data_IF_736299148535
#
_entry.id   IF_736299148535
#
_cell.length_a   1.000
_cell.length_b   1.000
_cell.length_c   1.000
_cell.angle_alpha   90.00
_cell.angle_beta   90.00
_cell.angle_gamma   90.00
#
_symmetry.space_group_name_H-M   'P 1'
#
loop_
_entity.id
_entity.type
_entity.pdbx_description
1 polymer ?
#
# COMPACT_ATOMS: atom_id res chain seq x y z
N UNK A 1 40.78 20.91 42.53
CA UNK A 1 40.24 20.62 41.59
C UNK A 1 38.91 20.32 41.57
N UNK A 2 38.09 19.95 42.38
CA UNK A 2 36.91 20.93 42.20
C UNK A 2 35.68 19.93 41.43
N UNK A 3 34.18 19.89 41.60
CA UNK A 3 33.38 19.73 42.96
C UNK A 3 32.31 18.90 42.87
N UNK A 4 32.15 18.99 43.99
CA UNK A 4 30.44 18.37 44.58
C UNK A 4 29.66 17.05 43.77
N UNK A 5 29.87 15.98 44.98
CA UNK A 5 28.89 14.86 44.53
C UNK A 5 28.19 15.36 45.93
N UNK A 6 26.76 15.31 45.40
CA UNK A 6 25.55 16.47 46.36
C UNK A 6 24.72 14.97 47.77
N UNK A 7 24.57 15.68 48.38
CA UNK A 7 24.69 15.31 49.47
C UNK A 7 22.91 14.25 49.46
N UNK A 8 22.96 13.15 50.05
CA UNK A 8 22.06 12.19 50.54
C UNK A 8 21.46 12.29 51.55
N UNK A 9 20.76 13.17 52.11
CA UNK A 9 20.24 13.46 53.17
C UNK A 9 19.47 11.74 53.67
N UNK A 10 19.98 11.60 54.32
CA UNK A 10 19.80 10.16 55.21
C UNK A 10 18.73 10.61 56.16
N UNK A 11 17.79 10.88 56.57
CA UNK A 11 16.55 10.93 56.84
C UNK A 11 16.54 10.01 58.24
N UNK A 12 16.82 10.37 59.36
CA UNK A 12 17.12 9.26 60.33
C UNK A 12 15.77 9.46 61.25
N UNK A 13 15.29 8.21 61.29
CA UNK A 13 14.08 7.76 61.68
C UNK A 13 14.29 6.52 63.28
N UNK A 14 13.88 7.77 64.56
CA UNK A 14 14.23 7.52 65.80
C UNK A 14 12.85 6.16 66.20
N UNK A 15 13.31 4.97 66.47
CA UNK A 15 12.92 4.01 66.94
C UNK A 15 11.94 2.96 65.80
N UNK A 16 12.28 1.66 66.06
CA UNK A 16 12.38 0.29 65.19
C UNK A 16 10.41 0.24 64.75
N UNK A 17 9.74 1.43 64.63
CA UNK A 17 8.51 1.23 64.34
C UNK A 17 8.46 0.89 62.73
N UNK A 18 7.88 -0.41 62.00
CA UNK A 18 7.73 -0.24 60.64
C UNK A 18 6.82 0.21 60.14
N UNK A 19 7.26 0.69 59.21
CA UNK A 19 6.42 2.14 58.50
C UNK A 19 5.19 2.08 58.47
N UNK A 20 4.34 3.04 58.73
CA UNK A 20 2.94 3.46 58.75
C UNK A 20 1.89 2.67 57.75
N UNK A 21 1.35 1.64 57.83
CA UNK A 21 1.02 0.83 56.82
C UNK A 21 -0.13 1.54 56.08
N UNK A 22 -0.34 2.06 54.82
CA UNK A 22 -1.25 2.76 53.66
C UNK A 22 -2.43 2.18 54.60
N UNK A 23 -3.42 3.18 54.57
CA UNK A 23 -5.05 2.12 54.81
C UNK A 23 -5.29 1.80 53.59
N UNK A 24 -5.89 0.01 53.48
CA UNK A 24 -6.41 -0.62 52.58
C UNK A 24 -6.85 0.37 51.58
N UNK A 25 -8.07 1.19 51.61
CA UNK A 25 -9.02 1.74 50.92
C UNK A 25 -7.72 2.87 50.00
N UNK A 26 -6.89 3.06 50.45
CA UNK A 26 -6.24 3.92 49.67
C UNK A 26 -5.01 3.45 48.90
N UNK A 27 -4.87 2.40 49.46
CA UNK A 27 -4.19 1.70 48.48
C UNK A 27 -5.06 0.83 47.03
N UNK A 28 -6.07 0.74 47.37
CA UNK A 28 -7.09 0.12 46.69
C UNK A 28 -7.13 1.18 45.32
N UNK A 29 -7.62 2.34 45.89
CA UNK A 29 -7.76 3.67 44.97
C UNK A 29 -6.71 3.94 44.35
N UNK A 30 -5.05 3.23 44.50
CA UNK A 30 -4.30 3.78 43.97
C UNK A 30 -4.07 3.27 42.84
N UNK A 31 -4.41 1.62 43.49
CA UNK A 31 -3.91 0.86 41.73
C UNK A 31 -4.79 1.02 40.80
N UNK A 32 -6.34 1.26 41.81
CA UNK A 32 -7.53 1.54 40.43
C UNK A 32 -7.46 2.52 39.53
N UNK A 33 -6.87 3.98 40.11
CA UNK A 33 -6.14 4.72 39.64
C UNK A 33 -5.03 4.60 37.91
N UNK A 34 -4.09 3.64 39.08
CA UNK A 34 -2.87 3.48 38.01
C UNK A 34 -3.48 1.93 36.97
N UNK A 35 -4.32 1.43 37.15
CA UNK A 35 -5.05 0.62 36.17
C UNK A 35 -5.59 1.63 35.08
N UNK A 36 -6.51 1.90 35.48
CA UNK A 36 -6.81 3.39 34.96
C UNK A 36 -6.25 4.00 33.49
N UNK A 37 -5.04 4.43 33.98
CA UNK A 37 -3.77 4.99 33.28
C UNK A 37 -3.40 4.19 32.48
N UNK A 38 -3.18 3.03 32.92
CA UNK A 38 -2.63 1.97 32.14
C UNK A 38 -3.47 1.60 30.96
N UNK A 39 -4.59 1.49 31.35
CA UNK A 39 -5.62 1.05 30.13
C UNK A 39 -5.68 2.28 29.39
N UNK A 40 -5.96 3.48 29.26
CA UNK A 40 -5.93 4.43 28.89
C UNK A 40 -4.73 5.22 27.82
N UNK A 41 -3.46 4.62 28.60
CA UNK A 41 -2.25 4.71 27.88
C UNK A 41 -2.12 3.62 26.59
N UNK A 42 -2.63 2.70 27.02
CA UNK A 42 -3.10 1.21 26.08
C UNK A 42 -3.94 1.61 24.82
N UNK A 43 -4.96 2.66 25.60
CA UNK A 43 -5.72 2.78 24.33
C UNK A 43 -4.80 3.77 23.75
N UNK A 44 -4.41 4.63 23.84
CA UNK A 44 -3.76 5.69 23.06
C UNK A 44 -2.92 5.08 22.08
N UNK A 45 -1.84 4.32 22.77
CA UNK A 45 -0.97 3.46 22.20
C UNK A 45 -1.58 2.53 20.83
N UNK A 46 -2.42 1.87 21.42
CA UNK A 46 -3.40 1.36 20.07
C UNK A 46 -3.86 1.90 18.93
N UNK A 47 -4.57 3.62 19.28
CA UNK A 47 -5.12 4.25 18.29
C UNK A 47 -4.04 4.88 17.51
N UNK A 48 -2.94 5.03 18.17
CA UNK A 48 -1.86 6.00 17.63
C UNK A 48 -1.15 4.39 16.13
N UNK A 49 -1.21 3.05 16.88
CA UNK A 49 -0.55 2.27 16.07
C UNK A 49 -1.34 1.75 14.77
N UNK A 50 -2.98 2.12 15.05
CA UNK A 50 -3.24 1.93 13.99
C UNK A 50 -3.73 3.20 12.75
N UNK A 51 -3.36 4.13 13.19
CA UNK A 51 -3.03 5.11 12.50
C UNK A 51 -1.76 5.07 11.56
N UNK A 52 -0.82 4.36 12.31
CA UNK A 52 0.72 4.71 11.57
C UNK A 52 0.65 3.40 10.58
N UNK A 53 -0.08 2.36 10.96
CA UNK A 53 0.02 1.17 10.19
C UNK A 53 -1.06 1.44 8.95
N UNK A 54 -2.00 2.42 9.56
CA UNK A 54 -2.93 2.81 8.22
C UNK A 54 -2.47 3.84 7.33
N UNK A 55 -1.55 4.55 7.63
CA UNK A 55 -0.21 5.52 6.93
C UNK A 55 0.68 4.93 6.03
N UNK A 56 1.02 3.61 6.64
CA UNK A 56 2.39 2.69 6.13
C UNK A 56 1.60 2.23 4.69
N UNK A 57 0.73 1.49 4.89
CA UNK A 57 -0.53 1.16 4.02
C UNK A 57 -0.82 2.18 2.82
N UNK A 58 -1.53 2.83 3.44
CA UNK A 58 -1.91 4.52 2.38
C UNK A 58 -0.19 4.46 1.56
N UNK A 59 0.90 4.60 2.15
CA UNK A 59 2.11 4.82 1.54
C UNK A 59 2.73 3.79 0.63
N UNK A 60 2.34 2.43 0.97
CA UNK A 60 2.73 0.94 -0.05
C UNK A 60 1.74 1.59 -1.09
N UNK A 61 0.18 1.53 -1.04
CA UNK A 61 -0.66 2.05 -1.56
C UNK A 61 -0.53 3.20 -2.87
N UNK A 62 0.37 3.88 -2.19
CA UNK A 62 0.85 5.00 -3.14
C UNK A 62 1.94 4.73 -4.13
N UNK A 63 2.84 3.85 -3.64
CA UNK A 63 3.98 3.55 -4.35
C UNK A 63 3.42 2.98 -5.47
N UNK A 64 2.88 1.71 -5.50
CA UNK A 64 1.92 0.82 -6.34
C UNK A 64 1.41 1.41 -7.11
N UNK A 65 0.17 2.83 -6.75
CA UNK A 65 -0.12 3.24 -8.29
C UNK A 65 0.78 4.49 -8.64
N UNK A 66 1.73 5.22 -8.03
CA UNK A 66 2.49 6.11 -8.93
C UNK A 66 3.34 5.32 -10.03
N UNK A 67 3.40 4.17 -10.49
CA UNK A 67 4.14 3.73 -11.29
C UNK A 67 3.31 3.18 -13.01
N UNK A 68 1.47 3.08 -12.34
CA UNK A 68 1.16 2.76 -12.94
C UNK A 68 0.24 4.18 -13.94
N UNK A 69 0.75 5.47 -13.36
CA UNK A 69 0.28 6.43 -14.06
C UNK A 69 1.69 6.85 -14.70
N UNK A 70 2.70 6.40 -14.12
CA UNK A 70 3.75 6.52 -15.46
C UNK A 70 3.55 5.95 -16.68
N UNK A 71 3.69 4.78 -16.51
CA UNK A 71 3.39 3.87 -17.60
C UNK A 71 2.19 4.02 -18.59
N UNK A 72 1.53 4.42 -17.78
CA UNK A 72 0.14 5.29 -18.73
C UNK A 72 0.53 6.44 -19.34
N UNK A 73 1.21 7.18 -18.58
CA UNK A 73 1.58 8.41 -19.03
C UNK A 73 2.19 8.14 -20.27
N UNK A 74 3.69 7.38 -20.44
CA UNK A 74 4.58 7.07 -21.55
C UNK A 74 3.25 6.21 -22.84
N UNK A 75 2.14 5.50 -22.23
CA UNK A 75 1.39 4.70 -23.42
C UNK A 75 0.09 6.26 -23.95
N UNK A 76 0.21 7.10 -23.48
CA UNK A 76 -0.60 7.74 -24.16
C UNK A 76 -0.07 8.82 -24.62
N UNK A 77 1.44 9.28 -24.70
CA UNK A 77 2.29 9.54 -25.33
C UNK A 77 3.04 8.78 -26.53
N UNK A 78 2.72 7.85 -26.35
CA UNK A 78 3.44 7.08 -27.67
C UNK A 78 1.90 6.92 -28.82
N UNK A 79 0.77 6.58 -27.82
CA UNK A 79 -0.45 6.33 -28.85
C UNK A 79 -0.75 7.76 -30.20
N UNK A 80 -0.71 8.82 -29.46
CA UNK A 80 -1.27 10.12 -29.29
C UNK A 80 0.39 10.85 -30.20
N UNK A 81 1.41 10.77 -30.21
CA UNK A 81 2.18 11.17 -30.70
C UNK A 81 3.36 10.03 -31.49
N UNK A 82 3.77 9.17 -31.23
CA UNK A 82 4.24 8.16 -31.88
C UNK A 82 3.94 6.74 -32.03
N UNK A 83 3.16 6.54 -32.54
CA UNK A 83 2.11 5.37 -32.87
C UNK A 83 2.73 4.49 -34.06
N UNK A 84 3.72 4.82 -34.69
CA UNK A 84 4.63 4.40 -35.55
C UNK A 84 5.56 3.87 -35.30
N UNK A 85 5.76 3.98 -33.95
CA UNK A 85 8.04 3.84 -32.92
C UNK A 85 7.25 2.27 -32.74
N UNK A 86 7.81 1.27 -33.63
CA UNK A 86 8.07 0.20 -33.29
C UNK A 86 8.71 -0.71 -32.08
N UNK A 87 9.85 0.51 -31.55
CA UNK A 87 10.88 0.65 -30.37
C UNK A 87 10.14 0.82 -28.98
N UNK A 88 9.34 2.06 -29.07
CA UNK A 88 8.61 2.92 -27.68
C UNK A 88 7.30 2.07 -27.47
N UNK A 89 6.42 1.15 -28.72
CA UNK A 89 5.75 0.15 -29.04
C UNK A 89 5.91 -0.89 -27.85
N UNK A 90 6.99 -1.88 -27.85
CA UNK A 90 7.82 -2.48 -27.32
C UNK A 90 7.91 -2.09 -25.93
N UNK A 91 8.53 -1.20 -25.42
CA UNK A 91 8.68 -0.63 -24.12
C UNK A 91 7.48 -0.48 -23.32
N UNK A 92 6.24 0.17 -23.99
CA UNK A 92 4.69 0.30 -23.59
C UNK A 92 4.79 -1.11 -23.08
N UNK A 93 4.66 -2.09 -24.13
CA UNK A 93 4.15 -3.38 -24.18
C UNK A 93 4.67 -4.07 -23.08
N UNK A 94 6.16 -4.05 -22.93
CA UNK A 94 6.62 -4.25 -21.87
C UNK A 94 6.17 -4.49 -20.62
N UNK A 95 5.96 -2.55 -20.01
CA UNK A 95 5.21 -2.36 -18.67
C UNK A 95 3.61 -2.71 -18.71
N UNK A 96 3.03 -2.45 -19.68
CA UNK A 96 1.61 -3.29 -20.00
C UNK A 96 1.48 -4.40 -19.53
N UNK A 97 2.19 -5.38 -20.00
CA UNK A 97 1.55 -6.95 -19.88
C UNK A 97 3.05 -7.78 -18.82
N UNK A 98 3.71 -6.58 -18.19
CA UNK A 98 4.50 -7.41 -17.24
C UNK A 98 4.00 -6.45 -15.91
N UNK A 99 4.40 -5.35 -15.17
CA UNK A 99 4.31 -5.14 -14.09
C UNK A 99 2.86 -4.60 -13.85
N UNK A 100 2.13 -3.93 -14.88
CA UNK A 100 1.27 -3.78 -14.77
C UNK A 100 0.06 -4.73 -14.78
N UNK A 101 0.21 -5.68 -15.52
CA UNK A 101 -1.21 -6.54 -15.58
C UNK A 101 -1.12 -7.51 -14.50
N UNK A 102 0.59 -7.64 -13.79
CA UNK A 102 0.93 -8.37 -12.56
C UNK A 102 0.03 -7.61 -11.48
N UNK A 103 0.34 -6.58 -11.51
CA UNK A 103 -0.24 -6.08 -10.40
C UNK A 103 -1.88 -5.89 -10.07
N UNK A 104 -2.03 -6.35 -11.22
CA UNK A 104 -3.94 -6.14 -11.41
C UNK A 104 -4.63 -7.59 -10.59
N UNK A 105 -3.35 -8.57 -11.14
CA UNK A 105 -3.71 -10.07 -10.15
C UNK A 105 -2.93 -10.12 -8.85
N UNK A 106 -1.82 -10.02 -8.74
CA UNK A 106 -0.90 -9.75 -6.85
C UNK A 106 -1.87 -9.42 -6.41
N UNK A 107 -2.23 -7.96 -6.64
CA UNK A 107 -2.75 -6.90 -5.68
C UNK A 107 -4.15 -6.77 -5.58
N UNK A 108 -4.88 -8.37 -6.25
CA UNK A 108 -6.31 -8.42 -6.41
C UNK A 108 -7.29 -7.20 -6.82
N UNK A 109 -6.68 -6.58 -7.74
CA UNK A 109 -7.54 -5.16 -8.56
C UNK A 109 -9.10 -6.06 -8.37
N UNK A 110 -10.30 -5.04 -7.56
CA UNK A 110 -11.47 -5.84 -7.86
C UNK A 110 -12.32 -5.05 -8.99
N UNK A 111 -12.98 -5.29 -10.02
CA UNK A 111 -13.85 -4.74 -10.57
C UNK A 111 -15.37 -4.38 -9.82
N UNK A 112 -15.63 -3.43 -9.32
CA UNK A 112 -16.90 -3.22 -8.67
C UNK A 112 -17.54 -1.69 -9.13
N UNK A 113 -18.66 -2.39 -9.71
CA UNK A 113 -19.38 -1.22 -10.71
C UNK A 113 -19.32 0.41 -9.68
N UNK A 114 -19.78 -0.26 -8.59
CA UNK A 114 -20.30 0.92 -7.45
C UNK A 114 -19.37 1.84 -7.13
N UNK A 115 -18.06 1.51 -6.98
CA UNK A 115 -16.72 2.34 -7.03
C UNK A 115 -16.10 2.30 -8.04
N UNK A 116 -15.99 4.29 -8.56
CA UNK A 116 -15.28 4.90 -9.39
C UNK A 116 -13.67 4.65 -9.19
N UNK A 117 -13.18 4.12 -8.29
CA UNK A 117 -11.38 4.01 -7.25
C UNK A 117 -11.52 2.75 -8.24
N UNK A 118 -12.70 1.96 -7.77
CA UNK A 118 -12.21 0.62 -8.75
C UNK A 118 -11.75 0.29 -9.84
N UNK A 119 -12.84 1.36 -10.34
CA UNK A 119 -12.92 0.73 -11.99
C UNK A 119 -11.91 1.44 -12.09
N UNK A 120 -11.56 2.90 -12.02
CA UNK A 120 -9.87 3.56 -12.20
C UNK A 120 -9.15 2.83 -12.06
N UNK A 121 -9.16 1.74 -10.74
CA UNK A 121 -7.57 1.35 -10.89
C UNK A 121 -7.60 -0.22 -11.81
N UNK A 122 -8.60 -0.57 -12.05
CA UNK A 122 -8.74 -1.54 -12.59
C UNK A 122 -8.45 -1.25 -14.32
N UNK A 123 -8.71 -0.25 -14.98
CA UNK A 123 -8.78 0.05 -16.09
C UNK A 123 -7.23 0.90 -16.24
N UNK A 124 -7.20 1.41 -15.50
CA UNK A 124 -4.96 1.80 -15.92
C UNK A 124 -4.32 0.75 -15.68
N UNK A 125 -4.71 -0.29 -15.63
CA UNK A 125 -3.70 -1.61 -15.51
C UNK A 125 -4.46 -2.73 -16.41
N UNK A 126 -5.33 -2.42 -16.60
CA UNK A 126 -6.19 -3.25 -17.60
C UNK A 126 -5.76 -2.96 -18.99
N UNK A 127 -6.83 -1.95 -19.38
CA UNK A 127 -6.46 -1.39 -20.62
C UNK A 127 -5.37 -0.93 -21.52
N UNK A 128 -4.14 -0.76 -21.08
CA UNK A 128 -3.30 -0.52 -22.29
C UNK A 128 -2.40 -1.69 -22.58
N UNK A 129 -2.83 -2.96 -21.70
CA UNK A 129 -2.58 -4.14 -22.07
C UNK A 129 -3.45 -4.86 -23.50
N UNK A 130 -4.48 -3.91 -23.17
CA UNK A 130 -5.87 -4.55 -24.11
C UNK A 130 -5.58 -3.81 -25.25
N UNK A 131 -5.09 -2.87 -25.28
CA UNK A 131 -5.08 -2.11 -26.45
C UNK A 131 -3.43 -2.79 -27.01
N UNK A 132 -2.62 -2.71 -26.66
CA UNK A 132 -1.45 -3.54 -26.96
C UNK A 132 -1.49 -5.15 -27.35
N UNK A 133 -2.82 -5.77 -27.21
CA UNK A 133 -2.66 -6.78 -27.55
C UNK A 133 -3.23 -6.61 -28.98
N UNK A 134 -4.69 -5.69 -29.33
CA UNK A 134 -5.52 -5.60 -30.39
C UNK A 134 -4.52 -5.14 -30.95
N UNK A 135 -3.82 -3.69 -31.44
CA UNK A 135 -2.87 -3.79 -32.27
C UNK A 135 -1.79 -4.45 -32.47
N UNK A 136 -1.10 -5.11 -31.61
CA UNK A 136 -0.02 -6.39 -32.49
C UNK A 136 -0.75 -7.57 -32.94
N UNK A 137 -1.93 -8.14 -32.72
CA UNK A 137 -2.60 -9.29 -33.39
C UNK A 137 -4.05 -8.87 -34.19
N UNK A 138 -4.25 -7.55 -35.01
CA UNK A 138 -4.88 -6.67 -35.22
C UNK A 138 -4.76 -7.30 -37.02
N UNK A 139 -5.76 -7.28 -37.98
CA UNK A 139 -6.11 -7.77 -39.05
C UNK A 139 -5.92 -6.75 -40.04
N UNK A 140 -4.61 -6.88 -40.88
CA UNK A 140 -3.92 -5.77 -41.33
C UNK A 140 -5.37 -4.86 -42.49
N UNK A 141 -6.26 -5.41 -42.97
CA UNK A 141 -7.70 -4.66 -43.42
C UNK A 141 -8.57 -3.73 -42.96
N UNK A 142 -8.11 -4.10 -41.79
CA UNK A 142 -9.10 -3.00 -41.59
C UNK A 142 -8.55 -1.75 -40.25
N UNK A 143 -7.20 -1.25 -40.43
CA UNK A 143 -6.59 -0.30 -40.31
C UNK A 143 -5.64 0.28 -41.01
N UNK A 144 -5.58 0.66 -42.36
CA UNK A 144 -4.91 0.93 -43.54
C UNK A 144 -4.21 2.04 -43.04
N UNK A 145 -4.82 2.70 -42.03
CA UNK A 145 -4.28 4.36 -41.77
C UNK A 145 -2.58 4.73 -40.89
N UNK A 146 -2.45 3.13 -40.30
CA UNK A 146 -1.45 3.12 -39.07
C UNK A 146 -0.84 2.10 -39.85
N UNK A 147 -0.49 2.16 -41.15
CA UNK A 147 0.37 1.31 -41.91
C UNK A 147 1.20 2.47 -42.03
N UNK A 148 2.60 3.08 -42.13
CA UNK A 148 3.70 3.83 -43.31
C UNK A 148 3.16 3.30 -44.38
N UNK A 149 3.44 4.68 -45.47
CA UNK A 149 2.72 4.83 -46.26
C UNK A 149 4.09 4.49 -47.44
N UNK A 150 3.75 3.15 -48.25
CA UNK A 150 5.04 2.45 -48.81
C UNK A 150 5.54 1.29 -48.21
N UNK A 151 5.30 1.06 -47.24
CA UNK A 151 5.39 -0.52 -46.74
C UNK A 151 4.32 -1.63 -46.91
N UNK A 152 4.85 -2.79 -47.54
CA UNK A 152 4.17 -3.77 -48.03
C UNK A 152 3.23 -4.64 -46.72
N UNK A 153 1.99 -4.90 -47.58
CA UNK A 153 0.77 -5.31 -45.72
C UNK A 153 1.89 -6.39 -45.53
N UNK A 154 2.70 -6.65 -44.07
CA UNK A 154 3.21 -7.23 -43.10
C UNK A 154 2.22 -7.98 -42.59
N UNK A 155 2.61 -9.44 -42.47
CA UNK A 155 1.92 -10.24 -41.14
C UNK A 155 2.09 -10.16 -39.91
N UNK A 156 2.95 -9.78 -39.56
CA UNK A 156 3.45 -8.64 -38.27
C UNK A 156 3.98 -7.52 -38.01
N UNK A 157 3.72 -6.90 -36.64
CA UNK A 157 4.00 -5.89 -36.47
C UNK A 157 3.98 -5.48 -34.74
N UNK A 158 5.50 -5.18 -34.13
CA UNK A 158 6.48 -4.81 -34.99
C UNK A 158 7.50 -5.46 -35.59
N UNK A 159 8.60 -5.50 -36.09
CA UNK A 159 9.48 -6.10 -37.19
C UNK A 159 10.52 -6.60 -35.81
N UNK A 160 10.81 -7.77 -35.63
CA UNK A 160 11.85 -8.71 -35.11
C UNK A 160 12.61 -8.88 -35.62
N UNK A 161 14.34 -8.17 -35.84
CA UNK A 161 15.57 -8.43 -36.47
C UNK A 161 16.00 -9.57 -35.96
N UNK A 162 16.34 -9.26 -34.51
CA UNK A 162 17.19 -10.45 -34.10
C UNK A 162 17.00 -10.47 -32.72
N UNK A 163 16.94 -11.77 -31.88
CA UNK A 163 17.08 -11.97 -30.15
C UNK A 163 17.55 -11.18 -29.74
N UNK A 164 18.38 -10.57 -30.20
CA UNK A 164 18.88 -9.22 -28.83
C UNK A 164 18.69 -7.90 -29.11
N UNK A 165 17.97 -8.16 -30.52
CA UNK A 165 16.99 -6.61 -30.47
C UNK A 165 15.74 -7.03 -29.85
N UNK A 166 14.76 -8.49 -29.52
CA UNK A 166 13.48 -8.13 -29.13
C UNK A 166 14.24 -8.41 -27.07
N UNK A 167 15.32 -8.80 -26.75
CA UNK A 167 15.87 -8.86 -25.74
C UNK A 167 15.61 -7.15 -24.78
N UNK A 168 16.55 -6.42 -25.72
CA UNK A 168 17.15 -5.33 -25.66
C UNK A 168 15.57 -4.08 -25.87
N UNK A 169 14.31 -4.36 -26.33
CA UNK A 169 13.28 -3.32 -26.63
C UNK A 169 12.14 -4.14 -25.64
N UNK A 170 12.40 -5.54 -25.51
CA UNK A 170 11.04 -5.64 -24.29
C UNK A 170 11.39 -5.99 -22.86
N UNK A 171 12.71 -6.00 -22.57
CA UNK A 171 13.08 -6.29 -21.16
C UNK A 171 14.38 -5.38 -20.77
N UNK A 172 15.31 -5.24 -21.68
CA UNK A 172 16.49 -3.98 -21.48
C UNK A 172 15.95 -2.70 -20.96
N UNK A 173 15.74 -2.42 -22.20
CA UNK A 173 14.99 -0.75 -22.32
C UNK A 173 14.46 -0.53 -21.16
N UNK A 174 13.05 -0.98 -20.93
CA UNK A 174 11.87 -1.09 -20.09
C UNK A 174 12.42 -1.04 -18.70
N UNK A 175 13.47 -2.42 -18.63
CA UNK A 175 14.14 -2.59 -16.87
C UNK A 175 14.81 -0.93 -17.03
N UNK A 176 15.31 -0.38 -17.63
CA UNK A 176 16.23 0.61 -17.33
C UNK A 176 15.60 2.15 -17.22
N UNK A 177 14.33 2.36 -18.19
CA UNK A 177 13.11 3.33 -17.99
C UNK A 177 12.56 2.84 -16.13
N UNK A 178 12.22 2.08 -15.96
CA UNK A 178 11.67 1.54 -14.23
C UNK A 178 12.61 2.08 -13.69
N UNK A 179 13.73 1.46 -13.64
CA UNK A 179 15.17 1.74 -12.91
C UNK A 179 15.07 3.44 -12.32
N UNK A 180 15.02 4.32 -13.79
CA UNK A 180 15.46 5.74 -13.92
C UNK A 180 14.25 6.29 -12.78
N UNK A 181 12.80 5.80 -13.31
CA UNK A 181 11.63 5.96 -12.53
C UNK A 181 11.83 6.14 -10.96
N UNK A 182 12.37 4.83 -10.72
CA UNK A 182 12.72 4.27 -9.17
C UNK A 182 13.26 5.18 -8.40
N UNK A 183 14.34 5.19 -9.32
CA UNK A 183 15.55 6.22 -8.90
C UNK A 183 14.84 7.97 -8.28
N UNK A 184 14.69 8.36 -9.86
CA UNK A 184 13.50 9.54 -9.62
C UNK A 184 12.46 10.02 -8.35
N UNK A 185 11.58 8.91 -8.41
CA UNK A 185 10.72 8.75 -7.15
C UNK A 185 10.97 8.05 -5.65
N UNK A 186 12.59 7.87 -5.85
CA UNK A 186 13.38 8.15 -4.19
C UNK A 186 14.05 9.05 -4.13
N UNK A 187 14.08 9.87 -5.11
CA UNK A 187 14.87 11.03 -4.91
C UNK A 187 13.61 12.04 -4.44
N UNK A 188 12.67 12.04 -4.96
CA UNK A 188 11.58 13.13 -5.24
C UNK A 188 10.81 12.77 -3.39
N UNK A 189 10.52 11.27 -3.16
CA UNK A 189 10.22 11.02 -1.73
C UNK A 189 10.98 11.41 -0.97
N UNK A 190 12.29 11.17 -1.06
CA UNK A 190 13.53 11.04 0.40
C UNK A 190 13.18 12.82 0.61
N UNK A 191 13.37 13.75 -0.63
CA UNK A 191 13.34 15.27 -0.50
C UNK A 191 12.00 15.46 0.35
N UNK A 192 10.92 15.10 -0.16
CA UNK A 192 9.53 15.21 0.18
C UNK A 192 9.45 15.01 1.69
N UNK A 193 9.85 14.03 1.94
CA UNK A 193 9.86 13.22 3.26
C UNK A 193 11.07 14.29 4.24
N UNK A 194 11.91 14.25 4.04
CA UNK A 194 13.00 15.51 4.68
C UNK A 194 12.53 16.83 4.98
N UNK A 195 12.02 17.37 3.65
CA UNK A 195 10.89 18.57 4.32
C UNK A 195 10.16 18.75 5.36
N UNK A 196 8.96 17.17 5.37
CA UNK A 196 7.62 17.37 6.08
C UNK A 196 8.15 16.56 7.31
N UNK A 197 9.90 15.76 7.67
CA UNK A 197 10.13 15.39 8.75
C UNK A 197 11.02 16.98 9.52
N UNK A 198 11.19 17.58 8.74
CA UNK A 198 11.58 18.88 8.86
C UNK A 198 10.55 19.61 10.08
N UNK A 199 9.37 19.39 9.51
CA UNK A 199 8.50 20.17 9.89
C UNK A 199 7.06 19.22 11.15
N UNK A 200 7.15 18.10 11.58
CA UNK A 200 7.06 17.62 12.78
C UNK A 200 7.63 16.61 13.25
N UNK A 201 8.58 16.52 14.35
CA UNK A 201 9.58 15.74 14.99
C UNK A 201 8.64 14.52 15.85
N UNK A 202 7.72 14.41 15.76
CA UNK A 202 6.61 13.67 16.34
C UNK A 202 6.22 12.25 15.62
N UNK A 203 6.71 12.57 14.14
CA UNK A 203 6.43 11.29 13.15
C UNK A 203 7.39 10.45 13.69
N UNK A 204 8.57 10.56 14.36
CA UNK A 204 9.83 9.56 14.01
C UNK A 204 9.91 7.83 15.27
N UNK A 205 9.39 8.77 16.52
CA UNK A 205 8.94 7.75 17.58
C UNK A 205 7.88 6.88 17.00
N UNK A 206 6.99 7.63 16.33
CA UNK A 206 5.55 6.58 16.03
C UNK A 206 6.04 5.50 15.51
N UNK A 207 6.81 5.55 14.30
CA UNK A 207 6.96 4.55 13.01
C UNK A 207 7.90 3.67 14.01
N UNK A 208 9.09 3.96 14.75
CA UNK A 208 9.81 2.96 15.36
C UNK A 208 8.98 1.63 16.30
N UNK A 209 7.41 2.66 17.04
CA UNK A 209 6.96 1.80 17.62
C UNK A 209 6.02 0.85 16.71
N UNK A 210 5.80 1.42 15.46
CA UNK A 210 5.09 0.25 14.63
C UNK A 210 5.78 -0.71 13.81
N UNK A 211 6.92 -0.55 13.51
CA UNK A 211 7.48 -1.86 13.26
C UNK A 211 7.62 -2.82 14.37
N UNK A 212 7.92 -2.53 15.72
CA UNK A 212 7.89 -3.40 16.61
C UNK A 212 6.54 -3.95 16.96
N UNK A 213 5.05 -3.07 16.71
CA UNK A 213 4.00 -3.92 16.55
C UNK A 213 3.35 -4.96 15.48
N UNK A 214 3.68 -4.77 14.09
CA UNK A 214 3.90 -5.07 13.02
C UNK A 214 4.70 -6.38 13.17
N UNK A 215 5.91 -6.57 13.93
CA UNK A 215 6.23 -7.51 14.48
C UNK A 215 5.74 -8.63 15.34
N UNK A 216 4.74 -8.68 15.52
CA UNK A 216 3.83 -9.59 16.46
C UNK A 216 2.97 -9.98 15.94
N UNK A 217 2.55 -9.54 14.37
CA UNK A 217 1.68 -9.99 13.67
C UNK A 217 1.85 -11.88 12.65
N UNK A 218 3.03 -12.07 13.10
CA UNK A 218 3.78 -12.99 12.51
C UNK A 218 3.22 -13.54 10.92
N UNK A 219 3.48 -12.82 9.87
CA UNK A 219 2.54 -12.96 8.81
C UNK A 219 4.04 -13.49 7.58
N UNK A 220 3.81 -14.10 7.42
CA UNK A 220 5.26 -14.42 5.98
C UNK A 220 5.79 -13.30 5.59
N UNK A 221 5.05 -12.42 4.94
CA UNK A 221 5.64 -11.23 4.22
C UNK A 221 6.65 -10.33 5.66
N UNK A 222 5.98 -10.74 6.57
CA UNK A 222 6.69 -10.06 7.96
C UNK A 222 7.86 -10.66 7.92
N UNK A 223 8.38 -11.66 7.66
CA UNK A 223 9.66 -12.73 7.89
C UNK A 223 10.29 -12.36 6.73
N UNK A 224 9.98 -12.44 5.48
CA UNK A 224 10.89 -11.66 4.27
C UNK A 224 10.80 -10.84 4.49
N UNK A 225 10.53 -9.65 5.39
CA UNK A 225 10.93 -8.60 5.01
C UNK A 225 11.88 -8.06 6.39
N UNK A 226 11.70 -9.13 7.13
CA UNK A 226 12.91 -8.96 8.57
C UNK A 226 14.29 -9.34 7.89
N UNK A 227 14.87 -9.87 6.91
CA UNK A 227 15.51 -10.81 6.55
C UNK A 227 17.08 -9.53 6.64
N UNK A 228 17.38 -8.35 6.36
CA UNK A 228 18.31 -7.47 6.63
C UNK A 228 17.80 -6.30 7.38
N UNK A 229 17.07 -6.19 8.54
CA UNK A 229 16.69 -6.19 10.00
C UNK A 229 15.53 -5.13 9.70
N UNK A 230 15.17 -4.88 11.18
CA UNK A 230 13.79 -3.97 10.92
C UNK A 230 14.03 -2.74 10.49
N UNK A 231 15.21 -1.84 10.73
CA UNK A 231 15.48 -0.16 10.00
C UNK A 231 15.32 -0.41 8.18
N UNK A 232 15.44 -1.63 7.87
CA UNK A 232 15.75 -1.39 6.73
C UNK A 232 15.10 -2.04 5.35
N UNK A 233 13.72 -2.15 6.38
CA UNK A 233 12.57 -2.60 5.49
C UNK A 233 12.03 -2.43 3.96
N UNK A 234 12.00 -0.77 4.54
CA UNK A 234 12.15 0.30 3.04
C UNK A 234 12.51 -0.26 2.11
N UNK A 235 14.08 -0.79 2.44
CA UNK A 235 15.24 -0.89 1.34
C UNK A 235 14.89 -2.42 0.62
N UNK A 236 14.45 -3.12 1.36
CA UNK A 236 13.98 -4.64 1.23
C UNK A 236 12.68 -4.57 0.53
N UNK A 237 11.74 -4.09 0.85
CA UNK A 237 10.54 -3.46 -0.49
C UNK A 237 10.84 -3.42 -1.84
N UNK A 238 11.46 -1.78 -1.67
CA UNK A 238 12.16 -1.88 -2.99
C UNK A 238 12.65 -3.32 -3.82
N UNK A 239 13.21 -3.62 -2.98
CA UNK A 239 14.31 -4.85 -3.76
C UNK A 239 13.39 -6.06 -4.05
N UNK A 240 12.33 -6.36 -3.51
CA UNK A 240 11.39 -7.47 -3.46
C UNK A 240 10.66 -6.64 -4.91
N UNK A 241 10.23 -5.43 -4.58
CA UNK A 241 9.27 -4.99 -5.59
C UNK A 241 10.47 -4.70 -7.25
N UNK A 242 11.55 -4.61 -6.81
CA UNK A 242 12.32 -4.89 -8.25
C UNK A 242 12.58 -5.96 -8.82
N UNK A 243 12.86 -7.37 -7.62
CA UNK A 243 12.63 -8.79 -8.38
C UNK A 243 11.42 -8.77 -8.74
N UNK A 244 10.36 -8.17 -8.38
CA UNK A 244 8.81 -8.64 -8.93
C UNK A 244 8.37 -8.18 -10.38
N UNK A 245 9.28 -6.41 -10.60
CA UNK A 245 9.44 -6.17 -12.12
C UNK A 245 10.01 -7.11 -12.76
N UNK A 246 11.00 -7.57 -12.62
CA UNK A 246 12.32 -8.33 -13.21
C UNK A 246 11.54 -9.18 -13.89
N UNK A 247 10.87 -10.38 -12.83
CA UNK A 247 10.31 -11.39 -13.27
C UNK A 247 9.02 -11.33 -14.49
N UNK A 248 8.01 -10.07 -13.87
CA UNK A 248 6.75 -9.85 -14.34
C UNK A 248 7.43 -9.15 -15.94
N UNK A 249 8.54 -8.70 -16.17
CA UNK A 249 8.83 -8.44 -17.49
C UNK A 249 9.50 -9.21 -18.72
N UNK A 250 10.34 -10.32 -17.60
CA UNK A 250 10.84 -11.41 -18.39
C UNK A 250 9.49 -12.46 -18.85
N UNK A 251 8.27 -12.41 -18.28
CA UNK A 251 7.00 -13.22 -18.47
C UNK A 251 6.14 -12.66 -19.51
N UNK A 252 6.55 -10.64 -19.92
CA UNK A 252 6.17 -10.03 -20.75
C UNK A 252 6.83 -10.85 -22.45
N UNK A 253 7.73 -11.04 -22.43
CA UNK A 253 8.48 -11.70 -23.60
C UNK A 253 7.91 -12.89 -23.79
N UNK A 254 8.01 -14.08 -23.30
CA UNK A 254 7.05 -15.07 -24.40
C UNK A 254 5.31 -14.97 -24.18
N UNK A 255 5.21 -13.67 -24.17
CA UNK A 255 3.85 -13.45 -23.70
C UNK A 255 3.74 -12.42 -25.32
N UNK A 256 4.42 -11.59 -25.41
CA UNK A 256 5.19 -11.43 -26.88
C UNK A 256 4.97 -11.97 -28.05
N UNK A 257 5.92 -12.79 -27.80
CA UNK A 257 5.93 -14.32 -29.22
C UNK A 257 4.88 -14.91 -29.80
N UNK A 258 3.64 -14.86 -28.56
CA UNK A 258 2.83 -16.18 -28.49
C UNK A 258 1.38 -16.12 -28.62
N UNK A 259 0.87 -15.80 -29.95
CA UNK A 259 -0.68 -15.58 -29.84
C UNK A 259 -1.84 -16.03 -29.08
N UNK A 260 -1.40 -17.32 -28.50
CA UNK A 260 -2.04 -18.37 -27.61
C UNK A 260 -1.50 -18.08 -26.13
N UNK A 261 -0.67 -17.39 -26.24
CA UNK A 261 -0.37 -17.33 -24.37
C UNK A 261 -0.70 -16.08 -24.53
N UNK A 262 -0.91 -14.83 -25.23
CA UNK A 262 -1.33 -13.24 -24.79
C UNK A 262 -2.73 -13.77 -24.86
N UNK A 263 -3.49 -14.71 -25.82
CA UNK A 263 -5.27 -14.26 -25.30
C UNK A 263 -5.34 -15.57 -24.04
N UNK A 264 -4.64 -16.35 -23.92
CA UNK A 264 -4.85 -16.70 -22.32
C UNK A 264 -4.52 -15.68 -20.97
N UNK A 265 -3.68 -14.88 -21.33
CA UNK A 265 -2.65 -14.12 -20.49
C UNK A 265 -3.91 -12.83 -20.41
N UNK A 266 -4.85 -12.26 -21.88
CA UNK A 266 -6.00 -11.37 -21.82
C UNK A 266 -7.22 -11.98 -20.47
N UNK A 267 -7.52 -13.20 -21.15
CA UNK A 267 -8.73 -14.20 -20.30
C UNK A 267 -8.41 -14.19 -19.14
N UNK A 268 -7.19 -14.70 -18.62
CA UNK A 268 -6.17 -14.62 -16.79
C UNK A 268 -6.93 -12.95 -16.15
N UNK A 269 -6.61 -11.94 -16.70
CA UNK A 269 -6.28 -10.90 -16.32
C UNK A 269 -7.92 -10.10 -16.24
N UNK A 270 -8.45 -10.62 -17.22
CA UNK A 270 -10.33 -10.34 -16.99
C UNK A 270 -11.04 -10.75 -15.62
N UNK A 271 -10.19 -12.16 -16.19
CA UNK A 271 -11.34 -13.33 -15.06
C UNK A 271 -10.73 -12.92 -13.59
N UNK A 272 -9.13 -12.22 -13.23
CA UNK A 272 -8.79 -12.17 -12.12
C UNK A 272 -9.43 -10.72 -11.45
N UNK A 273 -9.35 -10.22 -12.60
CA UNK A 273 -10.49 -8.59 -11.99
C UNK A 273 -12.17 -8.96 -12.01
N UNK A 274 -12.48 -9.82 -12.55
CA UNK A 274 -14.03 -9.84 -11.89
C UNK A 274 -14.34 -11.16 -10.78
N UNK A 275 -13.40 -12.17 -10.94
CA UNK A 275 -13.43 -12.82 -9.30
C UNK A 275 -13.27 -12.03 -7.93
N UNK A 276 -11.96 -11.20 -8.36
CA UNK A 276 -11.68 -9.98 -6.95
C UNK A 276 -12.95 -9.19 -6.60
N UNK A 277 -13.92 -8.48 -8.00
CA UNK A 277 -14.94 -7.83 -7.77
C UNK A 277 -15.91 -8.78 -7.08
N UNK A 278 -16.58 -9.73 -7.42
CA UNK A 278 -17.31 -10.68 -6.73
C UNK A 278 -16.73 -10.89 -5.40
N UNK A 279 -16.00 -11.63 -5.02
CA UNK A 279 -15.97 -11.65 -3.61
C UNK A 279 -15.22 -10.94 -2.76
N UNK A 280 -15.47 -9.37 -3.22
CA UNK A 280 -15.14 -8.18 -2.70
C UNK A 280 -16.63 -7.93 -2.41
N UNK A 281 -17.66 -7.90 -3.12
CA UNK A 281 -19.16 -7.68 -2.95
C UNK A 281 -19.45 -8.66 -2.00
N UNK A 282 -19.50 -9.92 -2.39
CA UNK A 282 -19.92 -10.87 -1.41
C UNK A 282 -19.78 -10.70 0.09
N UNK A 283 -18.32 -10.84 0.60
CA UNK A 283 -17.27 -10.65 1.79
C UNK A 283 -17.36 -9.82 2.56
N UNK A 284 -16.51 -8.58 1.81
CA UNK A 284 -15.96 -7.22 2.09
C UNK A 284 -17.34 -6.17 2.38
N UNK A 285 -17.82 -5.83 1.35
CA UNK A 285 -19.24 -5.17 1.54
C UNK A 285 -19.97 -5.36 3.09
N UNK A 286 -20.30 -6.85 2.77
CA UNK A 286 -21.21 -6.91 4.11
C UNK A 286 -20.74 -7.03 5.77
N UNK A 287 -19.63 -7.09 5.66
CA UNK A 287 -18.78 -6.94 6.39
C UNK A 287 -18.12 -5.81 7.57
N UNK A 288 -18.13 -4.75 5.86
CA UNK A 288 -18.07 -3.33 6.36
C UNK A 288 -19.24 -2.88 6.75
N UNK A 289 -20.16 -2.88 6.14
CA UNK A 289 -21.59 -2.40 6.93
C UNK A 289 -21.81 -3.10 8.00
N UNK A 290 -21.70 -4.18 8.31
CA UNK A 290 -21.70 -4.66 9.88
C UNK A 290 -21.13 -3.83 10.93
N UNK A 291 -19.89 -3.92 10.50
CA UNK A 291 -18.74 -2.58 11.00
C UNK A 291 -19.10 -1.47 11.43
N UNK A 292 -19.35 -0.80 10.65
CA UNK A 292 -20.25 0.71 10.66
C UNK A 292 -21.27 0.70 11.62
N UNK A 293 -22.18 -0.30 11.28
CA UNK A 293 -23.34 -0.13 12.03
C UNK A 293 -22.69 -0.30 13.83
N UNK A 294 -22.06 -1.23 13.98
CA UNK A 294 -21.38 -1.88 15.42
C UNK A 294 -20.91 -0.41 15.56
N UNK A 295 -19.96 0.07 14.66
CA UNK A 295 -19.15 1.47 15.23
C UNK A 295 -20.52 2.67 15.78
N UNK A 296 -21.76 3.19 14.59
CA UNK A 296 -22.40 3.85 14.81
C UNK A 296 -23.06 3.50 16.45
N UNK A 297 -23.44 2.20 16.43
CA UNK A 297 -23.91 2.31 17.86
C UNK A 297 -23.24 2.30 19.31
N UNK A 298 -21.45 2.10 19.19
CA UNK A 298 -20.54 2.39 20.12
C UNK A 298 -20.54 3.62 20.28
N UNK A 299 -21.10 4.39 19.64
CA UNK A 299 -20.48 6.22 19.03
C UNK A 299 -21.88 6.94 19.29
N UNK A 300 -22.98 6.75 19.98
CA UNK A 300 -24.17 7.09 20.24
C UNK A 300 -23.50 7.63 21.48
N UNK A 301 -23.98 8.54 21.88
CA UNK A 301 -24.04 9.30 23.42
C UNK A 301 -25.13 8.16 24.49
N UNK A 302 -24.25 8.01 25.46
CA UNK A 302 -25.13 6.76 26.37
C UNK A 302 -25.99 8.01 26.47
N UNK A 303 -27.49 7.91 26.27
CA UNK A 303 -28.56 9.32 26.65
C UNK A 303 -28.53 9.18 28.36
N UNK A 304 -27.63 10.04 28.96
CA UNK A 304 -27.96 10.13 30.32
C UNK A 304 -29.55 9.39 30.66
N UNK A 305 -29.33 8.08 31.53
CA UNK A 305 -30.25 8.01 32.46
C UNK A 305 -30.54 8.75 33.36
N UNK A 306 -31.80 9.14 33.70
CA UNK A 306 -31.95 10.54 34.51
C UNK A 306 -32.42 9.68 35.82
N UNK A 307 -31.16 9.45 36.72
CA UNK A 307 -31.03 9.35 37.99
C UNK A 307 -32.16 10.04 38.91
N UNK A 308 -33.35 9.13 39.40
CA UNK A 308 -33.78 9.34 40.54
C UNK A 308 -33.31 10.37 41.37
N UNK A 309 -34.20 10.89 42.27
CA UNK A 309 -34.71 11.35 43.48
C UNK A 309 -35.48 11.54 44.22
N UNK A 310 -36.21 10.72 45.05
CA UNK A 310 -37.30 11.04 45.63
C UNK A 310 -36.37 11.25 46.93
N UNK A 311 -36.95 12.65 47.05
CA UNK A 311 -37.10 13.31 48.75
C UNK A 311 -38.00 13.53 49.02
N UNK A 312 -38.42 13.42 50.70
CA UNK A 312 -39.95 13.79 51.25
C UNK A 312 -39.95 15.06 51.72
N UNK A 313 -40.97 15.29 51.47
CA UNK A 313 -41.56 16.51 52.48
C UNK A 313 -42.64 16.46 53.39
N UNK A 314 -42.51 15.63 54.51
CA UNK A 314 -43.09 15.69 55.60
C UNK A 314 -43.11 16.79 56.23
N UNK A 315 -43.43 17.66 57.09
CA UNK A 315 -44.14 18.92 57.74
C UNK A 315 -44.41 20.54 57.29
N UNK A 316 -46.04 20.27 57.55
CA UNK A 316 -46.31 21.40 58.74
C UNK A 316 -46.31 22.86 58.64
N UNK A 317 -47.16 23.28 57.95
CA UNK A 317 -48.77 23.93 58.39
C UNK A 317 -49.13 24.37 57.70
#
# INVERSE_FOLDING_TARGET
>A
MSDAEDHADAADYPNGESPPKLPKRFRDRSKEMLSKKAVHTKQMLSKQAVKIAKQAEEHERFINKDFCYYANTIFLVDLLFYSKNEKLFMVCFAFAEGPLAWALIVWRCSLVFSSLDKIVSVLIHLLPGLVFFTIRWWDPATFEAMHPEGTARRPTWPYIEDKSFLWTWLFLVPLVAYTLWQVLYFLIVNVLRRQRFLRDPEVMTSYRELSKKAQKANNIWWRLSGLLGDQNRMLMYIFLQGIFTVATMALAVPIFLSYELHVVFQILKVSAAIWNGGSFLLEVMPRQAILKEKKKSEMQPVEAQPNTNTDGKMLSS
#
